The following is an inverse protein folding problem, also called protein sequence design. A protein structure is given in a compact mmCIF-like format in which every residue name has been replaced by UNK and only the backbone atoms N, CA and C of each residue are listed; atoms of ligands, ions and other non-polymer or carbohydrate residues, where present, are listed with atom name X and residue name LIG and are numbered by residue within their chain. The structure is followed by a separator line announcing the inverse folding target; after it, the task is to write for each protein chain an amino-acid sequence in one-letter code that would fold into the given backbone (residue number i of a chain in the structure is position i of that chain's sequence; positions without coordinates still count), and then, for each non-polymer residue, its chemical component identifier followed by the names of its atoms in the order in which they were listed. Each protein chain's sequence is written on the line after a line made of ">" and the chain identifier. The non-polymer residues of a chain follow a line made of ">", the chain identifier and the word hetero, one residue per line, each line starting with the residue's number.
data_IF_361654861779
#
_entry.id   IF_361654861779
#
_cell.length_a   1.000
_cell.length_b   1.000
_cell.length_c   1.000
_cell.angle_alpha   90.00
_cell.angle_beta   90.00
_cell.angle_gamma   90.00
#
_symmetry.space_group_name_H-M   'P 1'
#
loop_
_entity.id
_entity.type
_entity.pdbx_description
1 polymer ?
#
# COMPACT_ATOMS: atom_id res chain seq x y z
N UNK A 1 1.10 -2.05 -19.22
CA UNK A 1 2.10 -3.30 -19.91
C UNK A 1 1.10 -4.41 -20.31
N UNK A 2 1.35 -4.79 -21.74
CA UNK A 2 1.24 -5.36 -22.38
C UNK A 2 0.74 -6.84 -22.00
N UNK A 3 -0.40 -7.33 -21.82
CA UNK A 3 -0.77 -9.00 -21.15
C UNK A 3 0.45 -10.02 -21.54
N UNK A 4 1.36 -9.97 -22.34
CA UNK A 4 2.42 -11.14 -22.83
C UNK A 4 3.59 -11.05 -22.40
N UNK A 5 4.22 -9.66 -21.59
CA UNK A 5 4.89 -9.48 -20.46
C UNK A 5 5.29 -9.70 -19.28
N UNK A 6 4.28 -10.55 -18.84
CA UNK A 6 4.36 -11.06 -17.98
C UNK A 6 5.21 -12.81 -17.49
N UNK A 7 6.28 -12.35 -17.22
CA UNK A 7 6.93 -13.59 -16.81
C UNK A 7 7.12 -14.03 -15.37
N UNK A 8 7.07 -15.16 -14.71
CA UNK A 8 7.22 -15.74 -13.60
C UNK A 8 7.95 -14.66 -12.61
N UNK A 9 8.72 -13.50 -12.92
CA UNK A 9 8.91 -12.34 -12.09
C UNK A 9 8.29 -11.45 -11.76
N UNK A 10 7.14 -11.25 -12.37
CA UNK A 10 6.00 -10.15 -12.78
C UNK A 10 5.21 -10.85 -11.47
N UNK A 11 4.90 -12.36 -11.40
CA UNK A 11 3.82 -12.56 -10.24
C UNK A 11 4.05 -12.15 -8.46
N UNK A 12 4.96 -12.64 -8.50
CA UNK A 12 5.78 -12.38 -7.22
C UNK A 12 6.03 -10.96 -6.82
N UNK A 13 6.00 -9.97 -7.71
CA UNK A 13 6.45 -8.55 -7.96
C UNK A 13 5.16 -7.71 -7.40
N UNK A 14 4.25 -8.15 -7.63
CA UNK A 14 2.54 -8.09 -7.80
C UNK A 14 1.57 -8.49 -6.98
N UNK A 15 2.17 -8.67 -5.57
CA UNK A 15 2.14 -9.47 -4.77
C UNK A 15 1.82 -8.46 -3.52
N UNK A 16 0.92 -9.08 -3.07
CA UNK A 16 0.95 -7.55 -1.52
C UNK A 16 0.02 -8.59 -0.35
N UNK A 17 0.96 -8.02 0.32
CA UNK A 17 0.71 -8.45 1.92
C UNK A 17 0.47 -7.34 2.49
N UNK A 18 -0.58 -7.91 3.46
CA UNK A 18 -1.70 -7.10 4.16
C UNK A 18 -1.87 -7.82 6.08
N UNK A 19 -1.25 -7.10 6.68
CA UNK A 19 -1.56 -7.40 8.02
C UNK A 19 -2.41 -6.26 9.18
N UNK A 20 -2.29 -6.33 10.28
CA UNK A 20 -2.68 -5.37 10.99
C UNK A 20 -1.54 -4.32 11.35
N UNK A 21 -0.37 -4.43 10.87
CA UNK A 21 0.90 -3.53 10.97
C UNK A 21 0.87 -2.46 10.15
N UNK A 22 0.02 -2.91 8.65
CA UNK A 22 -0.30 -2.56 7.67
C UNK A 22 -1.11 -1.33 7.92
N UNK A 23 -0.66 -0.01 7.23
CA UNK A 23 -1.51 1.50 7.01
C UNK A 23 -1.97 1.27 5.67
N UNK A 24 -2.98 1.61 5.25
CA UNK A 24 -3.44 1.88 3.94
C UNK A 24 -3.94 3.21 3.51
N UNK A 25 -3.32 3.98 2.55
CA UNK A 25 -4.11 5.10 2.60
C UNK A 25 -4.46 5.66 1.10
N UNK A 26 -5.70 6.57 0.48
CA UNK A 26 -5.86 6.78 -0.78
C UNK A 26 -5.75 8.14 -0.91
N UNK A 27 -5.34 8.99 -2.14
CA UNK A 27 -6.09 10.24 -2.63
C UNK A 27 -6.93 9.83 -3.67
N UNK A 28 -7.83 10.94 -3.81
CA UNK A 28 -8.74 10.86 -4.68
C UNK A 28 -8.49 12.24 -5.41
N UNK A 29 -7.96 12.59 -6.52
CA UNK A 29 -8.11 13.88 -6.83
C UNK A 29 -8.96 14.15 -8.71
N UNK A 30 -9.85 15.05 -8.78
CA UNK A 30 -10.18 15.34 -10.42
C UNK A 30 -9.03 16.06 -11.27
N UNK A 31 -8.63 15.21 -12.25
CA UNK A 31 -7.87 15.17 -13.07
C UNK A 31 -8.51 15.57 -13.77
N UNK A 32 -7.69 16.41 -15.09
CA UNK A 32 -8.38 16.91 -16.56
C UNK A 32 -7.67 15.61 -17.57
N UNK A 33 -5.98 15.10 -17.39
CA UNK A 33 -5.41 14.14 -17.84
C UNK A 33 -4.19 13.38 -17.25
N UNK A 34 -4.56 12.27 -17.31
CA UNK A 34 -3.45 11.29 -16.27
C UNK A 34 -1.96 12.07 -16.68
N UNK A 35 -1.68 12.54 -18.25
CA UNK A 35 -0.25 12.87 -18.62
C UNK A 35 0.39 14.34 -17.95
N UNK A 36 -0.79 14.74 -16.86
CA UNK A 36 -0.38 15.75 -16.03
C UNK A 36 -0.13 15.65 -14.43
N UNK A 37 -0.09 14.27 -14.10
CA UNK A 37 0.45 13.97 -12.87
C UNK A 37 1.77 13.37 -12.09
N UNK A 38 2.51 14.46 -11.71
CA UNK A 38 3.57 14.16 -10.78
C UNK A 38 3.51 13.28 -9.74
N UNK A 39 3.81 12.22 -9.75
CA UNK A 39 3.98 11.09 -8.35
C UNK A 39 4.58 11.57 -7.23
N UNK A 40 5.73 13.13 -7.52
CA UNK A 40 5.92 12.87 -5.98
C UNK A 40 4.81 14.33 -5.71
N UNK A 41 3.76 14.75 -6.40
CA UNK A 41 2.87 15.69 -5.92
C UNK A 41 1.82 14.45 -4.43
N UNK A 42 1.93 13.27 -4.69
CA UNK A 42 1.44 12.77 -3.71
C UNK A 42 2.25 11.58 -2.48
N UNK A 43 3.37 11.63 -3.14
CA UNK A 43 3.94 10.93 -2.23
C UNK A 43 5.00 11.84 -1.05
N UNK A 44 5.31 13.38 -1.56
CA UNK A 44 5.74 14.32 -0.78
C UNK A 44 4.54 14.66 0.36
N UNK A 45 3.39 15.00 0.00
CA UNK A 45 2.50 14.87 1.73
C UNK A 45 2.94 14.01 2.30
N UNK A 46 2.86 12.86 2.00
CA UNK A 46 3.48 11.81 3.10
C UNK A 46 4.65 11.58 3.74
N UNK A 47 5.89 12.12 2.94
CA UNK A 47 6.95 12.43 3.18
C UNK A 47 7.04 13.53 4.33
N UNK A 48 6.31 14.71 4.53
CA UNK A 48 6.32 15.57 5.18
C UNK A 48 5.34 15.96 6.36
N UNK A 49 4.24 14.55 6.75
CA UNK A 49 4.06 14.33 7.51
C UNK A 49 4.51 13.31 8.18
N UNK A 50 5.59 12.66 7.68
CA UNK A 50 5.89 11.53 8.43
C UNK A 50 7.52 12.76 9.51
N UNK A 51 7.82 13.47 8.62
CA UNK A 51 8.66 14.19 8.79
C UNK A 51 8.15 15.30 10.08
N UNK A 52 7.39 15.46 10.33
CA UNK A 52 6.54 16.46 11.16
C UNK A 52 6.21 15.18 12.58
N UNK A 53 6.19 14.42 12.37
CA UNK A 53 6.61 13.47 13.37
C UNK A 53 7.32 12.73 14.09
N UNK A 54 8.59 13.20 13.81
CA UNK A 54 10.09 13.19 13.38
C UNK A 54 10.28 11.95 12.74
N UNK A 55 10.26 11.29 11.89
CA UNK A 55 10.38 10.49 11.24
C UNK A 55 10.86 10.67 9.87
N UNK A 56 12.07 10.67 9.23
CA UNK A 56 12.54 11.48 7.97
C UNK A 56 12.84 10.67 7.34
N UNK A 57 12.35 10.37 5.94
CA UNK A 57 11.96 9.52 4.71
C UNK A 57 12.85 10.19 3.97
N UNK A 58 13.22 9.01 2.75
CA UNK A 58 13.64 9.51 1.27
C UNK A 58 12.61 9.07 0.49
N UNK A 59 12.63 9.46 -0.72
CA UNK A 59 11.80 8.83 -1.79
C UNK A 59 12.65 8.32 -2.36
N UNK A 60 12.05 7.48 -3.05
CA UNK A 60 13.39 6.58 -3.25
C UNK A 60 12.27 5.86 -4.58
N UNK A 61 13.55 6.07 -5.87
CA UNK A 61 12.66 5.17 -7.20
C UNK A 61 11.61 6.17 -7.34
N UNK A 62 10.38 5.89 -8.01
CA UNK A 62 9.43 6.12 -8.63
C UNK A 62 8.08 6.57 -7.18
N UNK A 63 8.58 5.52 -6.37
CA UNK A 63 6.71 5.14 -5.50
C UNK A 63 7.43 4.79 -4.07
N UNK A 64 8.57 4.65 -3.67
CA UNK A 64 8.46 4.08 -2.79
C UNK A 64 9.32 5.34 -1.62
N UNK A 65 8.66 4.84 0.02
CA UNK A 65 9.54 5.47 0.79
C UNK A 65 10.37 4.85 1.79
N UNK A 66 11.22 5.36 1.70
CA UNK A 66 12.84 4.80 2.38
C UNK A 66 13.08 4.81 4.13
N UNK A 67 13.70 4.42 5.07
CA UNK A 67 14.22 4.96 5.98
C UNK A 67 15.49 4.06 5.83
N UNK A 68 16.80 4.62 5.99
CA UNK A 68 18.30 3.60 5.86
C UNK A 68 18.22 2.90 4.78
N UNK A 69 17.62 2.83 3.61
CA UNK A 69 18.03 2.20 2.43
C UNK A 69 16.38 1.30 2.64
N UNK A 70 15.47 1.13 3.31
CA UNK A 70 14.79 0.05 3.92
C UNK A 70 13.24 0.69 3.12
N UNK A 71 12.13 0.02 2.64
CA UNK A 71 11.28 0.35 2.10
C UNK A 71 10.36 0.40 3.40
N UNK A 72 9.82 1.09 3.73
CA UNK A 72 8.50 1.34 4.47
C UNK A 72 7.28 1.49 3.50
N UNK A 73 7.20 2.03 2.28
CA UNK A 73 6.06 2.27 1.60
C UNK A 73 5.73 2.25 0.62
N UNK A 74 4.88 1.82 -0.08
CA UNK A 74 4.97 1.51 -1.47
C UNK A 74 3.38 2.07 -1.80
N UNK A 75 3.58 2.87 -3.35
CA UNK A 75 2.28 3.67 -3.83
C UNK A 75 2.44 2.95 -5.37
N UNK A 76 1.03 3.40 -5.50
CA UNK A 76 0.48 3.04 -7.08
C UNK A 76 -0.75 4.16 -7.48
N UNK A 77 -0.66 4.30 -8.53
CA UNK A 77 -1.96 5.57 -8.95
C UNK A 77 -2.81 4.57 -10.58
N UNK A 78 -4.16 5.13 -10.01
CA UNK A 78 -4.91 4.28 -11.23
C UNK A 78 -5.43 5.79 -11.82
N UNK A 79 -6.23 5.99 -13.13
CA UNK A 79 -6.53 7.24 -13.21
C UNK A 79 -7.87 6.73 -14.03
N UNK A 80 -8.98 6.89 -13.59
CA UNK A 80 -10.06 6.68 -13.92
C UNK A 80 -11.74 7.82 -14.24
N UNK A 81 -12.14 7.77 -15.16
CA UNK A 81 -13.68 8.53 -14.56
C UNK A 81 -13.60 10.22 -14.51
N UNK A 82 -12.27 10.56 -15.04
CA UNK A 82 -11.75 12.15 -14.50
C UNK A 82 -11.31 12.24 -12.97
N UNK A 83 -10.57 10.83 -12.77
CA UNK A 83 -10.45 11.48 -11.25
C UNK A 83 -8.94 10.55 -11.58
N UNK A 84 -7.47 10.43 -10.65
CA UNK A 84 -6.73 9.82 -10.25
C UNK A 84 -6.81 9.46 -9.11
N UNK A 85 -6.77 8.16 -8.48
CA UNK A 85 -6.72 7.32 -7.61
C UNK A 85 -4.83 7.40 -7.29
N UNK A 86 -4.77 7.80 -6.19
CA UNK A 86 -3.06 7.45 -5.90
C UNK A 86 -3.68 6.46 -4.34
N UNK A 87 -2.84 5.59 -4.14
CA UNK A 87 -2.94 4.85 -2.80
C UNK A 87 -1.24 4.21 -3.02
N UNK A 88 -1.33 4.21 -0.83
CA UNK A 88 0.28 3.78 -0.46
C UNK A 88 -0.26 2.92 0.81
N UNK A 89 0.67 2.19 1.26
CA UNK A 89 0.79 1.56 2.13
C UNK A 89 2.04 2.33 2.93
N UNK A 90 1.57 1.97 4.61
CA UNK A 90 2.70 2.38 5.27
C UNK A 90 3.19 1.26 6.44
N UNK A 91 4.18 0.55 6.40
CA UNK A 91 4.76 -0.79 7.24
C UNK A 91 4.69 -0.16 8.34
N UNK A 92 3.96 -0.33 9.40
CA UNK A 92 4.10 0.34 10.73
C UNK A 92 4.75 -0.81 11.49
N UNK A 93 4.21 -1.73 11.78
CA UNK A 93 4.49 -2.72 12.70
C UNK A 93 3.90 -4.31 11.56
N UNK A 94 4.70 -4.14 10.39
CA UNK A 94 4.01 -5.43 9.90
C UNK A 94 4.53 -6.53 10.15
N UNK A 95 4.53 -7.97 10.58
CA UNK A 95 5.49 -9.06 10.29
C UNK A 95 5.97 -9.60 9.04
N UNK A 96 7.19 -9.25 9.13
CA UNK A 96 7.88 -9.42 7.89
C UNK A 96 8.50 -10.71 7.38
N UNK A 97 8.27 -11.55 8.49
CA UNK A 97 8.78 -12.94 8.50
C UNK A 97 7.46 -13.47 7.91
N UNK A 98 5.97 -13.46 8.26
CA UNK A 98 4.86 -13.71 7.72
C UNK A 98 4.95 -13.66 6.28
N UNK A 99 5.38 -12.03 5.94
CA UNK A 99 5.35 -11.72 4.32
C UNK A 99 6.38 -12.55 3.62
N UNK A 100 7.59 -12.60 3.94
CA UNK A 100 8.06 -13.51 3.37
C UNK A 100 7.74 -15.06 2.83
N UNK A 101 7.17 -15.75 4.32
CA UNK A 101 6.27 -16.86 4.09
C UNK A 101 5.32 -16.96 3.14
N UNK A 102 4.64 -15.80 3.03
CA UNK A 102 3.26 -15.72 1.92
C UNK A 102 3.86 -15.51 0.65
N UNK A 103 5.03 -15.41 0.26
CA UNK A 103 5.73 -15.50 -0.73
C UNK A 103 5.61 -16.36 -1.73
N UNK A 104 4.77 -16.89 -2.54
CA UNK A 104 4.66 -18.11 -3.39
C UNK A 104 6.07 -18.09 -3.83
N UNK A 105 6.66 -18.71 -3.97
CA UNK A 105 7.96 -19.11 -4.49
C UNK A 105 8.10 -20.45 -5.34
N UNK A 106 8.09 -21.05 -6.74
CA UNK A 106 7.68 -22.37 -6.73
C UNK A 106 8.93 -23.16 -6.41
N UNK A 107 10.00 -22.79 -5.97
CA UNK A 107 11.22 -23.18 -5.50
C UNK A 107 12.20 -22.68 -4.57
N UNK A 108 12.34 -23.80 -3.59
CA UNK A 108 12.66 -23.51 -2.42
C UNK A 108 13.92 -22.85 -2.21
N UNK A 109 15.04 -23.10 -3.66
CA UNK A 109 16.33 -22.61 -3.56
C UNK A 109 15.92 -21.08 -4.13
N UNK A 110 14.60 -20.45 -4.43
CA UNK A 110 14.66 -19.12 -5.17
C UNK A 110 14.10 -18.58 -3.91
N UNK A 111 13.62 -18.94 -3.00
CA UNK A 111 12.20 -18.75 -1.99
C UNK A 111 13.47 -18.33 -0.48
N UNK A 112 15.00 -18.94 -0.21
CA UNK A 112 16.05 -18.73 0.43
C UNK A 112 16.45 -17.31 -0.07
N UNK A 113 16.68 -16.87 -1.43
CA UNK A 113 16.86 -15.58 -1.80
C UNK A 113 16.01 -14.87 -2.12
N UNK A 114 14.94 -15.02 -2.12
CA UNK A 114 14.09 -14.60 -2.10
C UNK A 114 13.67 -13.52 -0.86
N UNK A 115 13.14 -14.48 0.14
CA UNK A 115 13.36 -13.74 1.63
C UNK A 115 14.17 -13.42 2.30
N UNK A 116 15.53 -13.75 1.58
CA UNK A 116 17.05 -12.62 2.08
C UNK A 116 16.82 -11.15 1.37
N UNK A 117 16.50 -11.52 0.59
CA UNK A 117 16.11 -10.03 -0.90
C UNK A 117 15.14 -9.16 0.04
N UNK A 118 13.79 -9.55 0.55
CA UNK A 118 13.04 -8.87 0.92
C UNK A 118 13.28 -8.37 2.41
N UNK A 119 13.31 -8.92 3.28
CA UNK A 119 13.84 -9.00 4.64
C UNK A 119 14.93 -8.16 4.43
N UNK A 120 15.62 -7.97 3.59
CA UNK A 120 17.61 -6.80 3.64
C UNK A 120 16.38 -5.57 3.00
N UNK A 121 14.97 -5.13 2.24
CA UNK A 121 15.23 -4.46 1.58
C UNK A 121 13.63 -3.72 2.43
N UNK A 122 12.81 -4.37 2.94
CA UNK A 122 11.62 -3.45 3.80
C UNK A 122 11.95 -3.53 5.05
N UNK A 123 11.61 -2.70 5.66
CA UNK A 123 11.46 -1.86 7.40
C UNK A 123 9.98 -1.72 7.56
N UNK A 124 10.02 -1.78 8.93
CA UNK A 124 9.08 -0.75 9.50
C UNK A 124 9.19 0.24 10.09
N UNK A 125 8.31 1.07 10.06
CA UNK A 125 8.31 2.53 10.48
C UNK A 125 8.27 2.72 12.19
N UNK A 126 7.58 2.00 12.78
CA UNK A 126 8.04 1.34 14.29
C UNK A 126 9.25 1.60 14.53
N UNK A 127 10.30 0.97 14.27
CA UNK A 127 11.69 0.69 14.69
C UNK A 127 12.31 2.25 14.67
N UNK A 128 11.69 3.04 14.02
CA UNK A 128 12.37 4.86 13.73
C UNK A 128 11.32 5.23 14.67
N UNK A 129 10.63 5.20 15.14
CA UNK A 129 9.01 5.71 15.90
C UNK A 129 10.18 5.49 17.15
N UNK A 130 9.04 7.24 18.10
CA UNK A 130 9.44 6.95 19.86
C UNK A 130 8.94 5.67 20.10
N UNK A 131 9.78 5.24 21.03
CA UNK A 131 9.03 3.37 21.90
C UNK A 131 7.45 3.65 21.98
N UNK A 132 7.42 5.19 22.66
CA UNK A 132 5.36 5.39 23.44
C UNK A 132 4.49 5.61 22.58
N UNK A 133 4.82 5.63 21.04
CA UNK A 133 3.92 6.18 19.91
C UNK A 133 3.26 4.93 19.94
N UNK A 134 1.70 4.60 19.64
CA UNK A 134 1.16 3.97 19.57
C UNK A 134 0.24 3.96 17.92
N UNK A 135 -0.14 2.79 17.39
CA UNK A 135 -0.55 3.22 15.99
C UNK A 135 -2.06 3.75 15.45
N UNK A 136 -2.36 4.34 16.76
CA UNK A 136 -3.70 4.86 16.99
C UNK A 136 -3.18 6.68 16.90
N UNK A 137 -2.22 6.67 18.02
CA UNK A 137 -1.93 8.14 17.79
C UNK A 137 -1.10 8.57 16.53
N UNK A 138 -0.26 7.86 15.97
CA UNK A 138 0.69 7.83 14.63
C UNK A 138 -0.42 8.07 13.54
N UNK A 139 -1.77 7.13 13.12
CA UNK A 139 -2.81 7.84 12.30
C UNK A 139 -3.46 8.94 12.57
N UNK A 140 -3.70 8.90 13.90
CA UNK A 140 -3.75 10.20 14.20
C UNK A 140 -3.41 11.82 13.62
N UNK A 141 -1.98 11.46 14.13
CA UNK A 141 -1.12 12.35 13.84
C UNK A 141 -0.70 13.08 11.90
N UNK A 142 -0.63 11.41 11.62
CA UNK A 142 -0.95 12.02 10.07
C UNK A 142 -1.91 12.45 9.34
N UNK A 143 -3.10 11.91 9.94
CA UNK A 143 -4.45 12.56 9.26
C UNK A 143 -4.73 14.21 9.80
N UNK A 144 -3.66 14.11 11.20
CA UNK A 144 -3.86 15.95 11.78
C UNK A 144 -3.38 16.72 10.22
N UNK A 145 -1.72 16.57 9.78
CA UNK A 145 -0.85 17.04 9.21
C UNK A 145 -1.69 17.24 7.44
N UNK A 146 -2.23 15.81 6.73
CA UNK A 146 -2.71 15.46 5.57
C UNK A 146 -3.95 16.34 5.49
N UNK A 147 -4.39 16.68 6.83
CA UNK A 147 -5.76 17.34 6.74
C UNK A 147 -6.20 18.84 7.11
N UNK A 148 -4.60 19.50 6.99
CA UNK A 148 -4.76 20.99 7.20
C UNK A 148 -4.99 21.45 7.97
N UNK A 149 -4.27 20.23 9.12
CA UNK A 149 -3.77 20.55 11.03
C UNK A 149 -5.26 20.03 11.15
N UNK A 150 -5.92 19.55 10.54
CA UNK A 150 -7.31 19.28 11.14
C UNK A 150 -8.37 19.98 10.60
N UNK A 151 -8.24 21.13 9.87
CA UNK A 151 -9.16 22.19 9.47
C UNK A 151 -10.39 21.37 8.19
N UNK A 152 -9.60 20.54 7.50
CA UNK A 152 -10.38 20.10 6.30
C UNK A 152 -11.46 19.29 7.13
N UNK A 153 -12.55 19.11 6.74
CA UNK A 153 -14.34 18.50 7.12
C UNK A 153 -14.12 16.86 7.27
N UNK A 154 -14.22 15.72 7.60
CA UNK A 154 -14.13 14.45 7.97
C UNK A 154 -15.77 13.92 7.44
N UNK A 155 -16.08 13.63 6.31
CA UNK A 155 -16.66 12.91 6.05
C UNK A 155 -17.56 11.63 6.41
N UNK A 156 -18.57 11.60 7.11
CA UNK A 156 -19.12 10.69 8.10
C UNK A 156 -20.04 10.27 7.12
N UNK A 157 -20.05 8.62 7.09
CA UNK A 157 -20.90 7.64 6.76
C UNK A 157 -22.58 7.46 7.37
N UNK A 158 -22.97 8.12 6.56
CA UNK A 158 -24.74 7.66 6.71
C UNK A 158 -25.26 6.27 7.15
N UNK A 159 -26.22 5.89 8.07
CA UNK A 159 -26.71 4.51 8.15
C UNK A 159 -26.74 4.00 6.95
N UNK A 160 -27.45 4.68 5.91
CA UNK A 160 -27.84 4.25 4.75
C UNK A 160 -26.91 3.67 4.02
N UNK A 161 -25.46 4.57 3.96
CA UNK A 161 -24.00 4.23 3.35
C UNK A 161 -23.73 2.78 4.20
N UNK A 162 -23.54 2.98 4.98
CA UNK A 162 -22.69 1.66 5.53
C UNK A 162 -23.94 0.32 5.72
N UNK A 163 -25.54 0.75 5.37
CA UNK A 163 -25.78 -0.74 5.17
C UNK A 163 -25.63 -1.01 3.53
N UNK A 164 -25.64 -0.06 2.66
CA UNK A 164 -24.56 -0.16 1.44
C UNK A 164 -23.83 -0.86 1.34
N UNK A 165 -22.87 -0.69 1.90
CA UNK A 165 -21.75 -0.57 2.19
C UNK A 165 -21.54 -2.31 2.44
N UNK A 166 -22.35 -3.13 3.44
CA UNK A 166 -22.51 -4.41 3.54
C UNK A 166 -22.98 -5.23 3.12
N UNK A 167 -24.51 -4.34 2.34
CA UNK A 167 -25.01 -5.24 1.03
C UNK A 167 -24.05 -5.29 0.11
N UNK A 168 -23.12 -4.97 -0.20
CA UNK A 168 -21.77 -5.02 -1.44
C UNK A 168 -21.12 -5.86 -0.86
N UNK A 169 -20.57 -6.25 -0.20
CA UNK A 169 -19.53 -7.00 0.39
C UNK A 169 -19.95 -8.32 0.51
N UNK A 170 -21.23 -8.44 0.94
CA UNK A 170 -22.00 -10.06 0.81
C UNK A 170 -22.28 -10.32 -0.32
N UNK A 171 -22.57 -9.39 -1.28
CA UNK A 171 -23.01 -9.88 -3.02
C UNK A 171 -21.58 -9.76 -3.89
N UNK A 172 -20.68 -9.47 -3.58
CA UNK A 172 -19.19 -9.24 -4.35
C UNK A 172 -18.28 -10.13 -3.47
N UNK A 173 -17.84 -9.09 -2.34
CA UNK A 173 -16.50 -8.87 -1.81
C UNK A 173 -16.15 -9.92 -1.15
N UNK A 174 -16.99 -10.53 -0.56
CA UNK A 174 -17.13 -11.76 0.26
C UNK A 174 -17.18 -13.31 0.02
N UNK A 175 -17.53 -13.12 -2.02
CA UNK A 175 -17.55 -14.21 -2.98
C UNK A 175 -16.75 -15.17 -2.91
N UNK A 176 -16.59 -16.48 -3.07
CA UNK A 176 -15.15 -16.94 -3.43
C UNK A 176 -15.25 -16.66 -5.24
N UNK A 177 -16.30 -16.46 -5.74
CA UNK A 177 -15.84 -16.09 -7.06
C UNK A 177 -14.98 -14.77 -7.52
N UNK A 178 -15.39 -13.80 -6.43
CA UNK A 178 -14.31 -12.33 -6.74
C UNK A 178 -13.25 -12.72 -5.82
N UNK A 179 -13.14 -13.43 -4.50
CA UNK A 179 -11.47 -13.60 -4.11
C UNK A 179 -10.85 -14.87 -4.99
N UNK A 180 -11.45 -15.80 -5.24
CA UNK A 180 -10.27 -16.63 -5.83
C UNK A 180 -10.63 -17.23 -7.45
N UNK A 181 -12.37 -17.04 -8.09
CA UNK A 181 -12.88 -17.30 -9.60
C UNK A 181 -11.96 -16.48 -10.66
N UNK A 182 -11.89 -15.60 -10.07
CA UNK A 182 -11.84 -14.09 -11.38
C UNK A 182 -10.03 -14.52 -12.01
N UNK A 183 -9.41 -14.65 -10.99
CA UNK A 183 -8.20 -15.56 -11.40
C UNK A 183 -8.06 -15.75 -12.73
N UNK A 184 -7.22 -15.24 -14.14
CA UNK A 184 -7.44 -15.74 -15.18
C UNK A 184 -6.63 -17.09 -15.09
N UNK A 185 -7.15 -18.11 -15.80
CA UNK A 185 -6.24 -19.57 -16.06
C UNK A 185 -4.76 -18.75 -16.63
N UNK A 186 -3.64 -20.00 -16.13
CA UNK A 186 -2.10 -20.10 -16.19
C UNK A 186 -1.84 -21.85 -16.14
N UNK A 187 -0.78 -22.01 -17.49
CA UNK A 187 0.08 -22.49 -17.71
C UNK A 187 1.41 -22.84 -17.33
N UNK A 188 1.63 -23.85 -16.29
CA UNK A 188 3.04 -23.69 -16.32
C UNK A 188 3.77 -24.72 -16.96
N UNK A 189 4.64 -23.77 -17.56
CA UNK A 189 5.69 -24.60 -18.45
C UNK A 189 6.99 -25.20 -17.86
N UNK A 190 6.73 -26.39 -17.77
CA UNK A 190 8.47 -26.82 -17.47
C UNK A 190 9.35 -26.73 -18.20
#
# INVERSE_FOLDING_TARGET
>A
DPLWSRGLGDVYKRQVYHDLGNICFTFFVPVVSSASVDFHQFVQPMADALAAVGIDVTISGRNDLEIDGKKVSGNAQRYAGGYLMHHGTLLWDTDVDAMVRSLNVADEKFMSKAAKSVRARVGNIKDYAPDNLTIDEFIAQLRYYLTNEGRDGEYQLTDTQKTAILALRDQQFAQWSWNYGQSPDFMYHN
#
